data_IF_109324641193
#
_entry.id   IF_109324641193
#
_cell.length_a   1.000
_cell.length_b   1.000
_cell.length_c   1.000
_cell.angle_alpha   90.00
_cell.angle_beta   90.00
_cell.angle_gamma   90.00
#
_symmetry.space_group_name_H-M   'P 1'
#
loop_
_entity.id
_entity.type
_entity.pdbx_description
1 polymer ?
#
# COMPACT_ATOMS: atom_id res chain seq x y z
N UNK A 1 -2.38 10.88 -0.68
CA UNK A 1 -2.91 10.26 0.23
C UNK A 1 -1.66 10.55 1.49
N UNK A 2 -1.87 9.99 2.70
CA UNK A 2 -1.13 10.65 3.85
C UNK A 2 -1.37 9.92 4.93
N UNK A 3 -0.70 9.34 5.49
CA UNK A 3 -0.41 8.80 7.04
C UNK A 3 -0.80 10.14 8.30
N UNK A 4 -1.93 9.58 8.98
CA UNK A 4 -1.54 10.91 9.70
C UNK A 4 -2.62 10.23 11.31
N UNK A 5 -2.30 10.74 12.29
CA UNK A 5 -3.02 10.79 13.55
C UNK A 5 -3.91 11.40 14.24
N UNK A 6 -4.65 11.95 13.36
CA UNK A 6 -5.81 12.76 13.49
C UNK A 6 -7.08 12.17 14.17
N UNK A 7 -7.10 10.87 13.94
CA UNK A 7 -8.32 9.44 14.91
C UNK A 7 -7.55 9.01 16.04
N UNK A 8 -6.63 9.59 16.66
CA UNK A 8 -5.72 8.92 17.85
C UNK A 8 -5.07 8.05 17.66
N UNK A 9 -4.60 7.37 15.95
CA UNK A 9 -4.00 6.23 15.68
C UNK A 9 -3.49 6.41 14.15
N UNK A 10 -2.03 6.50 13.78
CA UNK A 10 -1.44 6.59 12.60
C UNK A 10 -2.61 5.95 11.82
N UNK A 11 -3.07 6.40 10.79
CA UNK A 11 -3.86 5.65 10.02
C UNK A 11 -3.68 5.96 8.43
N UNK A 12 -4.26 5.50 7.38
CA UNK A 12 -3.92 6.59 5.95
C UNK A 12 -4.90 6.79 5.68
N UNK A 13 -5.01 7.55 4.87
CA UNK A 13 -5.72 8.55 4.32
C UNK A 13 -5.90 8.80 2.54
N UNK A 14 -7.09 9.08 1.88
CA UNK A 14 -6.89 9.57 0.78
C UNK A 14 -8.32 10.29 0.81
N UNK A 15 -7.46 11.43 -0.20
CA UNK A 15 -8.42 12.70 -0.50
C UNK A 15 -8.65 12.83 -1.81
N UNK A 16 -9.63 13.48 -2.41
CA UNK A 16 -9.82 13.74 -3.57
C UNK A 16 -9.49 14.79 -3.64
N UNK A 17 -8.47 15.20 -4.56
CA UNK A 17 -8.42 16.99 -4.80
C UNK A 17 -9.29 17.80 -5.53
N UNK A 18 -10.12 17.02 -6.31
CA UNK A 18 -10.94 17.40 -7.36
C UNK A 18 -12.43 17.84 -7.07
N UNK A 19 -12.84 16.93 -6.37
CA UNK A 19 -14.40 16.71 -5.24
C UNK A 19 -14.00 17.68 -4.24
N UNK A 20 -12.83 17.15 -3.57
CA UNK A 20 -12.65 17.61 -1.97
C UNK A 20 -13.35 16.55 -0.97
N UNK A 21 -12.45 15.74 0.07
CA UNK A 21 -12.89 15.50 0.90
C UNK A 21 -12.48 13.82 0.95
N UNK A 22 -12.40 13.37 1.80
CA UNK A 22 -11.68 12.06 2.84
C UNK A 22 -12.17 10.78 1.91
N UNK A 23 -11.59 9.71 0.96
CA UNK A 23 -12.73 8.70 0.32
C UNK A 23 -12.32 7.94 1.31
N UNK A 24 -13.27 6.57 1.48
CA UNK A 24 -13.12 5.80 2.28
C UNK A 24 -11.99 4.16 1.88
N UNK A 25 -11.34 3.82 2.71
CA UNK A 25 -10.51 3.19 2.86
C UNK A 25 -11.16 1.53 3.58
N UNK A 26 -12.04 1.31 3.28
CA UNK A 26 -12.74 0.32 4.02
C UNK A 26 -12.01 -1.48 4.33
N UNK A 27 -11.70 -1.31 5.74
CA UNK A 27 -10.48 -2.52 6.16
C UNK A 27 -9.36 -2.22 5.67
N UNK A 28 -8.69 -1.03 5.11
CA UNK A 28 -7.11 -0.71 5.32
C UNK A 28 -6.93 -0.31 6.44
N UNK A 29 -7.65 0.33 7.55
CA UNK A 29 -7.19 1.13 8.73
C UNK A 29 -7.38 -0.22 10.15
N UNK A 30 -7.37 -1.12 9.97
CA UNK A 30 -6.99 -1.71 11.24
C UNK A 30 -7.19 -1.95 12.29
N UNK A 31 -8.10 -2.30 13.50
CA UNK A 31 -8.25 -1.94 14.77
C UNK A 31 -6.56 -2.29 15.36
N UNK A 32 -6.46 -1.57 15.95
CA UNK A 32 -5.10 -2.35 17.29
C UNK A 32 -4.12 -1.93 16.19
N UNK A 33 -3.91 -1.83 15.10
CA UNK A 33 -2.42 -1.37 14.72
C UNK A 33 -2.56 -0.43 13.84
N UNK A 34 -1.35 0.03 13.85
CA UNK A 34 -0.49 1.23 12.84
C UNK A 34 -0.88 1.30 11.37
N UNK A 35 -0.84 2.23 10.58
CA UNK A 35 -0.77 1.86 8.97
C UNK A 35 0.09 3.24 8.83
N UNK A 36 1.01 3.37 8.03
CA UNK A 36 1.98 4.14 7.34
C UNK A 36 2.93 3.83 6.32
N UNK A 37 3.40 5.09 5.90
CA UNK A 37 4.46 5.09 4.71
C UNK A 37 3.31 4.40 3.22
N UNK A 38 2.53 5.19 3.26
CA UNK A 38 1.44 4.68 1.84
C UNK A 38 2.08 5.33 0.63
N UNK A 39 1.96 4.17 -0.59
CA UNK A 39 2.08 4.96 -1.81
C UNK A 39 0.69 4.33 -2.67
N UNK A 40 0.61 4.85 -3.93
CA UNK A 40 -0.52 4.45 -4.57
C UNK A 40 -0.09 4.08 -6.18
N UNK A 41 -0.76 3.60 -6.42
CA UNK A 41 -1.09 3.13 -8.18
C UNK A 41 -1.60 4.09 -9.19
N UNK A 42 -0.75 4.44 -10.07
CA UNK A 42 -1.15 5.39 -10.78
C UNK A 42 -2.59 5.76 -11.16
N UNK A 43 -3.82 4.49 -11.40
CA UNK A 43 -4.93 4.37 -11.70
C UNK A 43 -5.37 5.01 -10.21
N UNK A 44 -4.80 4.82 -9.51
CA UNK A 44 -5.18 4.86 -7.78
C UNK A 44 -6.07 3.51 -7.36
N UNK A 45 -5.79 2.54 -8.08
CA UNK A 45 -6.70 0.99 -7.26
C UNK A 45 -5.73 0.69 -6.26
N UNK A 46 -4.74 0.44 -6.36
CA UNK A 46 -3.56 -0.49 -5.15
C UNK A 46 -3.06 0.94 -4.48
N UNK A 47 -3.26 0.50 -3.00
CA UNK A 47 -2.04 1.20 -1.99
C UNK A 47 -1.29 0.02 -1.93
N UNK A 48 -0.36 0.69 -1.31
CA UNK A 48 0.81 -0.09 -0.39
C UNK A 48 1.31 0.62 0.69
N UNK A 49 1.15 -0.04 1.88
CA UNK A 49 1.72 0.86 2.92
C UNK A 49 2.63 -0.59 3.94
N UNK A 50 3.05 -0.04 5.14
CA UNK A 50 2.95 -0.81 6.17
C UNK A 50 2.64 -1.05 6.88
N UNK A 51 2.25 -1.86 7.71
CA UNK A 51 1.14 -1.91 9.20
C UNK A 51 2.06 -3.45 10.08
N UNK A 52 1.29 -3.05 11.10
CA UNK A 52 2.13 -3.97 12.38
C UNK A 52 0.20 -5.20 12.48
N UNK A 53 -0.25 -5.45 11.79
CA UNK A 53 -1.66 -5.88 12.50
C UNK A 53 -1.41 -7.08 12.23
N UNK A 54 -0.20 -7.91 11.60
CA UNK A 54 0.20 -9.51 12.02
C UNK A 54 1.20 -9.43 12.96
N UNK A 55 1.78 -8.67 14.16
CA UNK A 55 2.56 -8.86 15.10
C UNK A 55 4.22 -8.09 14.77
N UNK A 56 4.28 -8.16 13.79
CA UNK A 56 5.29 -7.54 13.06
C UNK A 56 5.31 -6.45 12.11
N UNK A 57 6.03 -5.41 12.14
CA UNK A 57 5.90 -4.53 10.55
C UNK A 57 6.38 -5.44 9.29
N UNK A 58 5.12 -5.59 8.94
CA UNK A 58 4.89 -6.16 6.98
C UNK A 58 4.53 -4.85 6.33
N UNK A 59 4.66 -5.09 4.89
CA UNK A 59 4.16 -4.29 3.66
C UNK A 59 2.93 -5.24 3.05
N UNK A 60 1.68 -4.26 2.92
CA UNK A 60 0.59 -4.64 2.60
C UNK A 60 0.24 -4.24 1.18
N UNK A 61 -0.16 -4.87 0.31
CA UNK A 61 -1.18 -4.08 -0.66
C UNK A 61 -2.58 -4.07 -0.94
N UNK A 62 -3.28 -3.62 -0.52
CA UNK A 62 -4.51 -2.79 -0.36
C UNK A 62 -5.06 -2.80 -1.88
N UNK A 63 -6.59 -3.22 -2.04
CA UNK A 63 -7.03 -3.50 -3.32
C UNK A 63 -8.43 -2.46 -3.02
N UNK A 64 -8.59 -1.47 -3.84
CA UNK A 64 -9.33 -0.51 -3.18
C UNK A 64 -10.71 -1.06 -4.21
N UNK A 65 -10.87 -1.94 -5.22
CA UNK A 65 -11.74 -2.34 -6.31
C UNK A 65 -12.52 -3.90 -5.37
N UNK A 66 -12.03 -4.51 -4.43
CA UNK A 66 -12.21 -5.20 -3.75
C UNK A 66 -12.33 -5.26 -2.00
N UNK A 67 -11.72 -3.77 -1.37
CA UNK A 67 -11.42 -3.72 -0.19
C UNK A 67 -10.74 -4.84 0.25
N UNK A 68 -9.79 -5.50 -0.19
CA UNK A 68 -8.89 -6.72 0.50
C UNK A 68 -7.18 -6.10 0.76
N UNK A 69 -6.53 -6.60 1.61
CA UNK A 69 -5.33 -6.04 2.00
C UNK A 69 -4.12 -8.12 2.36
N UNK A 70 -3.60 -7.71 1.07
CA UNK A 70 -2.54 -8.84 1.28
C UNK A 70 -1.00 -8.73 1.63
N UNK A 71 -0.67 -9.53 2.35
CA UNK A 71 0.80 -9.31 3.16
C UNK A 71 1.86 -9.78 1.98
N UNK A 72 2.26 -9.17 1.62
CA UNK A 72 3.37 -9.36 0.55
C UNK A 72 4.76 -9.52 1.34
N UNK A 73 4.95 -9.60 2.76
CA UNK A 73 6.22 -9.61 3.18
C UNK A 73 5.92 -10.80 4.55
N UNK A 74 5.19 -11.48 4.64
CA UNK A 74 4.58 -11.83 5.68
C UNK A 74 5.97 -13.50 6.35
N UNK A 75 6.48 -13.68 4.94
CA UNK A 75 7.75 -14.86 5.06
C UNK A 75 8.73 -14.22 5.15
N UNK A 76 8.81 -12.84 5.09
CA UNK A 76 10.54 -12.35 5.36
C UNK A 76 10.99 -12.14 6.93
N UNK A 77 11.94 -13.05 6.88
CA UNK A 77 12.51 -13.00 8.72
C UNK A 77 13.57 -11.84 8.65
N UNK A 78 12.95 -10.77 8.32
CA UNK A 78 13.92 -9.39 8.31
C UNK A 78 13.13 -8.21 8.68
N UNK A 79 13.10 -7.03 8.84
CA UNK A 79 12.33 -6.05 8.84
C UNK A 79 11.78 -5.52 7.27
N UNK A 80 11.15 -4.54 6.96
CA UNK A 80 10.72 -3.98 5.85
C UNK A 80 10.49 -2.70 6.43
N UNK A 81 10.47 -1.79 5.01
CA UNK A 81 10.20 -0.30 5.23
C UNK A 81 10.13 0.42 3.81
N UNK A 82 9.64 1.47 4.00
CA UNK A 82 9.92 2.42 2.30
C UNK A 82 8.69 1.82 1.32
N UNK A 83 7.60 1.08 1.12
CA UNK A 83 7.25 0.65 0.11
C UNK A 83 6.84 1.79 -0.57
N UNK A 84 6.95 1.01 -2.02
CA UNK A 84 6.64 2.13 -3.14
C UNK A 84 5.57 1.21 -4.21
N UNK A 85 4.78 1.66 -4.91
CA UNK A 85 3.97 0.89 -5.84
C UNK A 85 4.63 1.27 -7.69
N UNK A 86 4.50 0.38 -8.36
CA UNK A 86 4.89 1.00 -9.93
C UNK A 86 3.35 1.41 -10.38
N UNK A 87 3.40 2.37 -11.77
CA UNK A 87 2.20 3.04 -11.98
C UNK A 87 1.27 2.01 -12.23
N UNK A 88 1.16 0.77 -12.77
CA UNK A 88 0.13 0.05 -13.20
C UNK A 88 0.38 -1.31 -11.91
N UNK A 89 0.55 -0.95 -10.91
CA UNK A 89 0.07 -2.02 -9.71
C UNK A 89 1.23 -2.88 -9.57
N UNK A 90 1.91 -3.47 -10.44
CA UNK A 90 2.27 -4.76 -10.58
C UNK A 90 3.79 -4.93 -9.59
N UNK A 91 4.53 -4.17 -9.56
CA UNK A 91 5.81 -4.09 -8.79
C UNK A 91 5.81 -3.32 -7.62
N UNK A 92 5.82 -3.92 -6.20
CA UNK A 92 6.64 -2.91 -5.48
C UNK A 92 8.00 -2.87 -4.85
N UNK A 93 8.43 -1.93 -4.89
CA UNK A 93 9.78 -1.94 -4.43
C UNK A 93 9.80 -1.18 -2.51
N UNK A 94 10.67 -2.41 -1.92
CA UNK A 94 10.89 -1.88 -0.86
C UNK A 94 12.19 -1.92 -0.39
N UNK A 95 12.80 -1.36 0.96
CA UNK A 95 13.87 -1.91 1.62
C UNK A 95 13.44 -2.94 2.53
N UNK A 96 14.33 -4.12 3.02
CA UNK A 96 14.52 -4.75 3.67
C UNK A 96 15.79 -5.61 4.40
N UNK A 97 16.18 -5.87 5.72
CA UNK A 97 17.42 -5.84 6.33
C UNK A 97 17.48 -7.64 6.32
N UNK A 98 16.91 -8.58 5.85
CA UNK A 98 16.66 -10.18 5.76
C UNK A 98 18.08 -10.25 5.68
N UNK A 99 18.90 -9.88 4.98
CA UNK A 99 20.44 -10.20 5.12
C UNK A 99 21.42 -9.85 6.00
N UNK A 100 20.95 -9.25 6.59
CA UNK A 100 22.24 -8.36 7.75
C UNK A 100 22.37 -6.36 7.20
N UNK A 101 21.84 -6.25 5.98
CA UNK A 101 21.98 -5.21 5.71
C UNK A 101 21.11 -4.62 4.98
N UNK A 102 20.33 -3.36 4.78
CA UNK A 102 19.77 -2.82 3.80
C UNK A 102 19.95 -2.73 2.49
N UNK A 103 18.56 -4.01 1.92
CA UNK A 103 19.03 -4.30 0.45
C UNK A 103 17.80 -3.32 0.07
N UNK A 104 17.39 -3.12 -0.97
CA UNK A 104 16.25 -2.67 -2.05
C UNK A 104 15.81 -4.29 -2.54
N UNK A 105 14.33 -4.67 -2.32
CA UNK A 105 13.80 -5.80 -3.09
C UNK A 105 12.65 -5.33 -3.72
N UNK A 106 12.35 -6.10 -4.67
CA UNK A 106 11.23 -6.00 -6.13
C UNK A 106 10.04 -7.31 -5.89
N UNK A 107 9.53 -7.13 -5.78
CA UNK A 107 8.29 -8.15 -5.54
C UNK A 107 6.94 -7.69 -7.32
N UNK A 108 7.05 -9.23 -7.30
CA UNK A 108 6.06 -8.85 -8.92
C UNK A 108 5.14 -9.72 -8.20
N UNK A 109 3.97 -9.41 -8.40
CA UNK A 109 2.72 -9.45 -8.14
C UNK A 109 2.00 -10.67 -8.87
N UNK A 110 2.58 -10.49 -9.96
CA UNK A 110 2.26 -11.79 -11.70
C UNK A 110 1.47 -10.73 -12.23
N UNK A 111 1.39 -11.10 -13.44
CA UNK A 111 0.64 -10.55 -14.30
C UNK A 111 -1.06 -10.84 -14.35
N UNK A 112 -1.36 -11.24 -13.02
CA UNK A 112 -2.84 -10.96 -12.58
C UNK A 112 -3.19 -9.49 -11.77
N UNK A 113 -1.94 -8.40 -11.73
CA UNK A 113 -1.81 -7.24 -11.65
C UNK A 113 -2.79 -6.94 -13.27
N UNK A 114 -3.79 -5.86 -13.35
CA UNK A 114 -4.75 -5.78 -14.42
C UNK A 114 -3.79 -4.43 -15.21
N UNK A 115 -3.44 -4.48 -16.13
CA UNK A 115 -2.85 -3.23 -16.69
C UNK A 115 -3.87 -2.44 -16.96
N UNK A 116 -3.87 -1.17 -15.88
CA UNK A 116 -4.20 0.01 -15.74
C UNK A 116 -4.14 0.84 -17.30
N UNK A 117 -5.03 0.42 -18.49
CA UNK A 117 -4.83 1.64 -19.89
C UNK A 117 -5.95 3.02 -19.45
N UNK A 118 -5.15 4.01 -19.60
CA UNK A 118 -5.84 5.45 -19.36
C UNK A 118 -7.08 5.20 -20.11
N UNK A 119 -8.40 5.94 -18.84
CA UNK A 119 -9.92 6.11 -19.85
C UNK A 119 -9.63 7.15 -20.69
N UNK A 120 -9.70 6.31 -22.12
CA UNK A 120 -9.87 7.62 -22.97
C UNK A 120 -10.88 8.54 -22.75
N UNK A 121 -10.57 9.64 -22.75
CA UNK A 121 -11.63 10.49 -22.66
C UNK A 121 -12.77 10.42 -24.21
N UNK A 122 -13.59 10.00 -23.56
CA UNK A 122 -14.40 10.24 -25.58
C UNK A 122 -15.25 11.67 -24.82
N UNK A 123 -15.10 12.54 -25.95
CA UNK A 123 -15.93 13.66 -26.21
C UNK A 123 -17.10 13.15 -26.74
#
# INVERSE_FOLDING_TARGET
MFASDRQGKRSVWLYDQINGGLLPLPGLNQLGSVQDQPDISADGRYIVYVSEQEGKQDIFVYDRQTSRADNITKNILGEVRHPSISGNGRFVAFESNRSGQWDIIIYDRGLNAPLSLPSQLNN
#
